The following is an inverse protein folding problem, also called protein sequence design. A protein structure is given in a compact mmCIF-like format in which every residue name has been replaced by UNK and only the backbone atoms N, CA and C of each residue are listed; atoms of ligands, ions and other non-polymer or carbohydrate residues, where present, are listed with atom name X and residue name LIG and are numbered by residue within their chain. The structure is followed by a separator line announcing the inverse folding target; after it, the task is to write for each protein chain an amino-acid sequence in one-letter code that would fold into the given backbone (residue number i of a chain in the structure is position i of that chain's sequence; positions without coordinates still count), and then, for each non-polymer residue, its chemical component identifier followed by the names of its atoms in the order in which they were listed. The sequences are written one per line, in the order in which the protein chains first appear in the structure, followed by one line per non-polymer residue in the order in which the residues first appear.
data_IF_742348769804
#
_entry.id   IF_742348769804
#
_cell.length_a   1.000
_cell.length_b   1.000
_cell.length_c   1.000
_cell.angle_alpha   90.00
_cell.angle_beta   90.00
_cell.angle_gamma   90.00
#
_symmetry.space_group_name_H-M   'P 1'
#
loop_
_entity.id
_entity.type
_entity.pdbx_description
1 polymer ?
#
# COMPACT_ATOMS: atom_id res chain seq x y z
N UNK A 1 -11.19 2.80 -0.55
CA UNK A 1 -10.42 3.95 -0.38
C UNK A 1 -10.29 4.18 -2.14
N UNK A 2 -9.37 3.22 -2.67
CA UNK A 2 -9.56 3.18 -4.56
C UNK A 2 -10.13 4.06 -5.14
N UNK A 3 -11.27 3.16 -5.45
CA UNK A 3 -12.78 3.69 -6.26
C UNK A 3 -12.92 5.51 -5.97
N UNK A 4 -12.58 5.95 -4.74
CA UNK A 4 -13.17 7.25 -4.34
C UNK A 4 -12.03 8.02 -5.03
N UNK A 5 -10.56 7.48 -4.46
CA UNK A 5 -9.34 8.62 -5.16
C UNK A 5 -9.41 8.59 -6.32
N UNK A 6 -9.18 7.44 -6.83
CA UNK A 6 -9.51 7.25 -8.66
C UNK A 6 -10.31 7.76 -9.47
N UNK A 7 -11.82 7.89 -8.80
CA UNK A 7 -12.73 8.73 -9.57
C UNK A 7 -12.43 10.63 -9.59
N UNK A 8 -11.25 10.93 -8.51
CA UNK A 8 -11.25 12.30 -8.80
C UNK A 8 -10.05 12.52 -9.16
N UNK A 9 -9.03 12.03 -8.87
CA UNK A 9 -7.61 11.93 -9.22
C UNK A 9 -6.84 11.13 -9.64
N UNK A 10 -6.74 10.29 -10.77
CA UNK A 10 -6.07 9.05 -11.03
C UNK A 10 -4.39 9.49 -10.80
N UNK A 11 -4.07 10.23 -11.47
CA UNK A 11 -2.48 10.32 -11.08
C UNK A 11 -2.51 10.71 -9.02
N UNK A 12 -3.12 11.04 -8.09
CA UNK A 12 -2.71 11.07 -6.94
C UNK A 12 -3.09 9.24 -5.79
N UNK A 13 -3.38 8.18 -6.94
CA UNK A 13 -3.58 6.84 -7.04
C UNK A 13 -2.41 6.90 -6.92
N UNK A 14 -1.78 6.57 -8.22
CA UNK A 14 -0.90 6.57 -8.83
C UNK A 14 0.50 6.94 -7.74
N UNK A 15 0.30 7.75 -7.13
CA UNK A 15 1.21 8.18 -5.97
C UNK A 15 1.33 7.31 -4.79
N UNK A 16 0.09 7.24 -5.01
CA UNK A 16 -0.50 5.50 -2.96
C UNK A 16 0.60 4.45 -3.58
N UNK A 17 0.05 4.39 -5.11
CA UNK A 17 0.34 2.81 -5.13
C UNK A 17 1.86 2.30 -5.62
N UNK A 18 2.72 3.84 -6.47
CA UNK A 18 3.84 3.67 -7.17
C UNK A 18 4.87 4.45 -6.04
N UNK A 19 4.68 5.31 -5.16
CA UNK A 19 4.95 6.04 -4.26
C UNK A 19 5.29 8.01 -4.36
N UNK A 20 5.72 8.52 -4.17
CA UNK A 20 6.30 10.08 -4.51
C UNK A 20 7.21 9.78 -5.38
N UNK A 21 6.60 11.11 -6.24
CA UNK A 21 7.37 11.45 -7.49
C UNK A 21 9.00 12.48 -6.91
N UNK A 22 10.15 11.99 -7.09
CA UNK A 22 11.21 12.16 -6.93
C UNK A 22 11.58 12.74 -8.32
N UNK A 23 12.00 13.94 -8.32
CA UNK A 23 13.02 14.51 -9.50
C UNK A 23 13.89 14.63 -9.75
N UNK A 24 14.63 13.80 -11.12
CA UNK A 24 15.83 13.50 -11.07
C UNK A 24 16.93 14.68 -12.02
N UNK A 25 17.97 14.85 -11.97
CA UNK A 25 18.52 14.84 -13.04
C UNK A 25 20.25 14.54 -13.26
N UNK A 26 20.63 14.25 -14.76
CA UNK A 26 21.78 13.92 -14.97
C UNK A 26 22.72 15.19 -14.81
N UNK A 27 23.87 14.43 -14.01
CA UNK A 27 25.23 15.44 -13.39
C UNK A 27 26.57 14.50 -14.18
N UNK A 28 26.79 14.36 -15.32
CA UNK A 28 27.53 13.34 -16.30
C UNK A 28 26.83 12.14 -16.05
N UNK A 29 27.86 11.26 -16.17
CA UNK A 29 26.92 9.93 -15.86
C UNK A 29 26.59 9.12 -14.60
N UNK A 30 26.28 10.05 -13.25
CA UNK A 30 25.56 9.86 -12.42
C UNK A 30 24.04 10.40 -12.74
N UNK A 31 23.10 9.76 -11.65
CA UNK A 31 21.62 10.29 -11.36
C UNK A 31 21.50 10.90 -10.22
N UNK A 32 21.09 12.27 -10.12
CA UNK A 32 21.09 12.60 -8.95
C UNK A 32 20.21 13.22 -8.50
N UNK A 33 19.11 13.16 -7.66
CA UNK A 33 17.88 14.07 -6.95
C UNK A 33 18.06 15.61 -7.59
N UNK A 34 17.14 16.30 -7.54
CA UNK A 34 17.39 17.33 -8.37
C UNK A 34 16.84 18.31 -6.65
N UNK A 35 17.80 19.60 -6.68
CA UNK A 35 16.82 20.14 -5.62
C UNK A 35 15.69 21.45 -5.54
N UNK A 36 14.67 21.50 -4.69
CA UNK A 36 13.48 21.98 -4.62
C UNK A 36 13.39 23.07 -5.47
N UNK A 37 14.45 23.69 -5.75
CA UNK A 37 14.39 25.09 -6.62
C UNK A 37 14.55 24.81 -7.69
N UNK A 38 15.17 24.06 -8.29
CA UNK A 38 15.17 23.34 -9.98
C UNK A 38 14.29 22.98 -10.46
N UNK A 39 13.18 22.51 -9.77
CA UNK A 39 11.88 21.58 -10.43
C UNK A 39 11.41 22.26 -11.38
N UNK A 40 11.07 21.99 -12.29
CA UNK A 40 9.98 22.56 -13.05
C UNK A 40 8.34 22.60 -12.40
N UNK A 41 7.33 23.42 -13.17
CA UNK A 41 6.47 23.12 -12.65
C UNK A 41 5.38 22.14 -12.78
N UNK A 42 6.10 21.16 -13.88
CA UNK A 42 5.11 19.87 -14.24
C UNK A 42 5.79 19.09 -13.19
N UNK A 43 7.28 18.90 -12.30
CA UNK A 43 7.67 18.28 -11.99
C UNK A 43 7.15 18.54 -10.11
N UNK A 44 6.73 19.44 -10.09
CA UNK A 44 6.34 20.09 -8.80
C UNK A 44 4.89 19.95 -8.60
N UNK A 45 4.20 19.83 -10.17
CA UNK A 45 2.84 19.31 -9.74
C UNK A 45 2.69 17.66 -9.55
N UNK A 46 3.62 16.87 -10.09
CA UNK A 46 3.50 15.33 -9.79
C UNK A 46 3.49 15.47 -8.34
N UNK A 47 4.55 16.34 -7.85
CA UNK A 47 5.58 16.22 -6.52
C UNK A 47 3.98 16.39 -5.78
N UNK A 48 3.71 17.13 -5.68
CA UNK A 48 2.33 17.69 -4.96
C UNK A 48 1.12 16.81 -4.99
N UNK A 49 0.81 15.43 -5.81
CA UNK A 49 0.23 14.10 -5.78
C UNK A 49 -0.12 13.31 -4.43
N UNK A 50 1.14 13.33 -4.37
CA UNK A 50 1.66 12.97 -2.52
C UNK A 50 1.42 13.55 -1.65
N UNK A 51 1.43 15.05 -1.93
CA UNK A 51 1.09 15.58 -0.34
C UNK A 51 -0.88 15.49 -0.45
N UNK A 52 -1.29 15.79 -1.60
CA UNK A 52 -2.90 15.49 -1.94
C UNK A 52 -3.20 13.85 -1.66
N UNK A 53 -2.48 13.31 -1.57
CA UNK A 53 -2.83 11.36 -1.24
C UNK A 53 -2.78 11.61 0.70
N UNK A 54 -1.82 12.41 0.95
CA UNK A 54 -1.37 12.20 2.47
C UNK A 54 -2.61 12.77 3.05
N UNK A 55 -3.20 14.07 2.41
CA UNK A 55 -3.92 14.58 3.33
C UNK A 55 -5.50 14.21 2.70
N UNK A 56 -5.74 13.71 1.75
CA UNK A 56 -6.68 12.60 1.31
C UNK A 56 -7.06 11.18 3.06
N UNK A 57 -6.14 10.55 2.67
CA UNK A 57 -5.90 9.55 3.30
C UNK A 57 -6.17 9.82 5.03
N UNK A 58 -4.95 11.03 5.16
CA UNK A 58 -5.58 11.76 6.48
C UNK A 58 -6.79 12.07 6.96
N UNK A 59 -7.77 12.41 6.01
CA UNK A 59 -8.56 13.62 6.61
C UNK A 59 -10.26 12.01 6.68
N UNK A 60 -9.68 10.80 6.37
CA UNK A 60 -10.32 9.83 5.55
C UNK A 60 -10.65 8.62 7.45
N UNK A 61 -9.47 9.68 8.28
CA UNK A 61 -9.37 8.38 9.36
C UNK A 61 -9.61 9.12 10.55
N UNK A 62 -10.26 7.67 11.88
CA UNK A 62 -9.91 8.51 12.86
C UNK A 62 -8.64 8.69 13.54
N UNK A 63 -8.89 9.72 14.85
CA UNK A 63 -7.57 9.96 15.51
C UNK A 63 -6.80 8.64 15.45
N UNK A 64 -7.12 7.81 16.44
CA UNK A 64 -6.33 6.58 16.45
C UNK A 64 -5.72 6.24 15.04
N UNK A 65 -6.07 5.96 14.43
CA UNK A 65 -5.30 5.50 13.29
C UNK A 65 -4.75 6.42 12.22
N UNK A 66 -4.87 7.56 12.59
CA UNK A 66 -3.78 8.81 12.11
C UNK A 66 -2.67 8.56 13.29
N UNK A 67 -2.77 8.80 14.53
CA UNK A 67 -1.76 8.19 15.15
C UNK A 67 -0.82 6.85 14.52
N UNK A 68 -1.43 6.24 14.14
CA UNK A 68 -0.15 4.67 13.57
C UNK A 68 0.27 5.05 12.75
N UNK A 69 -0.12 6.33 11.43
CA UNK A 69 0.38 6.62 10.20
C UNK A 69 1.38 8.00 10.61
N UNK A 70 0.75 8.50 11.39
CA UNK A 70 1.36 9.75 11.90
C UNK A 70 2.82 9.69 11.47
N UNK A 71 3.81 9.01 11.27
CA UNK A 71 5.39 8.71 11.40
C UNK A 71 5.82 8.82 9.91
N UNK A 72 4.64 8.59 8.65
CA UNK A 72 4.71 7.62 7.32
C UNK A 72 5.43 9.23 6.90
N UNK A 73 6.76 8.85 5.55
CA UNK A 73 6.73 9.87 5.26
C UNK A 73 6.34 10.00 3.96
N UNK A 74 5.47 8.87 2.94
CA UNK A 74 4.70 9.05 2.28
C UNK A 74 3.22 8.59 2.07
N UNK A 75 2.73 9.26 1.14
CA UNK A 75 1.04 8.47 0.80
C UNK A 75 1.18 6.69 0.65
N UNK A 76 2.15 6.21 -0.03
CA UNK A 76 2.29 5.24 -0.13
C UNK A 76 2.97 4.31 1.38
N UNK A 77 3.71 4.97 2.13
CA UNK A 77 3.77 4.09 3.46
C UNK A 77 2.48 4.56 4.27
N UNK A 78 1.85 5.63 3.75
CA UNK A 78 0.35 5.57 5.47
C UNK A 78 -0.10 4.66 4.72
N UNK A 79 -0.32 4.27 3.03
CA UNK A 79 -1.29 3.33 2.55
C UNK A 79 -0.81 1.80 3.35
N UNK A 80 0.28 1.63 2.61
CA UNK A 80 0.65 0.30 3.03
C UNK A 80 0.84 -0.10 4.73
N UNK A 81 1.00 0.78 5.30
CA UNK A 81 0.52 0.54 6.94
C UNK A 81 -0.88 0.53 7.41
N UNK A 82 -1.82 0.87 6.66
CA UNK A 82 -3.04 1.01 6.77
C UNK A 82 -3.76 -0.63 5.94
N UNK A 83 -3.34 -1.06 5.29
CA UNK A 83 -3.19 -2.26 4.69
C UNK A 83 -2.85 -3.27 6.07
N UNK A 84 -1.72 -3.53 6.14
CA UNK A 84 -0.68 -4.10 6.98
C UNK A 84 -2.24 -4.24 8.37
N UNK A 85 -2.32 -3.28 8.58
CA UNK A 85 -2.83 -2.64 9.86
C UNK A 85 -4.39 -3.46 9.80
N UNK A 86 -5.24 -3.28 8.78
CA UNK A 86 -6.57 -4.00 8.78
C UNK A 86 -6.68 -5.45 8.01
N UNK A 87 -6.21 -5.48 6.87
CA UNK A 87 -5.61 -6.69 6.00
C UNK A 87 -4.83 -7.33 6.73
N UNK A 88 -4.38 -7.18 7.66
CA UNK A 88 -2.90 -8.11 7.68
C UNK A 88 -2.11 -8.21 7.03
N UNK A 89 -0.43 -8.65 7.31
CA UNK A 89 0.54 -9.12 5.93
C UNK A 89 -0.05 -9.98 5.22
N UNK A 90 -0.21 -9.63 4.05
CA UNK A 90 -0.25 -10.48 2.83
C UNK A 90 0.52 -11.78 2.60
N UNK A 91 1.35 -11.99 3.38
CA UNK A 91 2.47 -12.87 3.55
C UNK A 91 1.53 -14.28 4.68
N UNK A 92 1.37 -13.30 5.68
CA UNK A 92 0.18 -14.25 6.88
C UNK A 92 -0.78 -14.98 6.40
N UNK A 93 -1.14 -13.57 5.64
CA UNK A 93 -2.58 -14.73 5.00
C UNK A 93 -2.54 -15.31 3.83
N UNK A 94 -0.83 -15.46 3.10
CA UNK A 94 -0.59 -16.80 2.25
C UNK A 94 -0.49 -17.97 3.05
N UNK A 95 0.05 -17.85 4.13
CA UNK A 95 0.63 -18.66 4.36
C UNK A 95 -0.39 -19.43 5.23
N UNK A 96 -1.71 -18.87 5.68
CA UNK A 96 -2.57 -19.30 6.39
C UNK A 96 -3.32 -20.32 5.66
N UNK A 97 -3.65 -19.78 4.34
CA UNK A 97 -4.27 -20.34 2.64
C UNK A 97 -3.40 -21.77 2.44
N UNK A 98 -2.21 -21.65 2.09
CA UNK A 98 -0.98 -22.59 2.30
C UNK A 98 -1.42 -23.79 2.91
N UNK A 99 -1.76 -23.20 4.24
CA UNK A 99 -1.66 -24.29 5.16
C UNK A 99 -3.04 -24.83 5.19
N UNK A 100 -4.09 -23.77 5.25
CA UNK A 100 -5.65 -25.02 4.79
C UNK A 100 -5.61 -25.76 3.61
N UNK A 101 -5.29 -25.39 3.10
CA UNK A 101 -4.86 -25.76 1.30
C UNK A 101 -3.83 -27.63 1.85
N UNK A 102 -3.31 -27.41 2.19
CA UNK A 102 -2.69 -28.69 2.69
C UNK A 102 -2.87 -29.57 3.75
N UNK A 103 -3.87 -29.16 4.96
CA UNK A 103 -4.33 -29.74 5.38
C UNK A 103 -5.90 -30.16 4.86
N UNK A 104 -6.62 -29.95 4.09
CA UNK A 104 -7.19 -29.93 3.43
C UNK A 104 -7.09 -31.20 2.33
N UNK A 105 -6.36 -31.47 1.33
CA UNK A 105 -5.34 -32.18 0.71
C UNK A 105 -4.60 -33.12 1.17
N UNK A 106 -4.42 -33.29 2.54
CA UNK A 106 -4.04 -34.32 3.59
C UNK A 106 -5.49 -34.96 3.89
N UNK A 107 -6.07 -34.25 3.89
CA UNK A 107 -7.38 -34.53 4.66
C UNK A 107 -8.28 -35.92 4.38
N UNK A 108 -8.27 -37.16 4.74
CA UNK A 108 -8.83 -38.51 4.67
C UNK A 108 -9.09 -39.20 5.71
N UNK A 109 -10.30 -39.85 5.05
CA UNK A 109 -10.90 -40.42 5.96
C UNK A 109 -10.69 -41.53 6.94
N UNK A 110 -10.42 -41.49 8.57
CA UNK A 110 -9.42 -42.64 9.07
C UNK A 110 -10.24 -43.78 9.28
N UNK A 111 -9.23 -44.91 9.34
CA UNK A 111 -9.46 -46.20 9.46
C UNK A 111 -10.48 -46.27 10.56
N UNK A 112 -11.84 -46.94 10.47
CA UNK A 112 -13.21 -46.99 11.28
C UNK A 112 -13.80 -45.59 11.39
N UNK A 113 -14.18 -44.32 10.78
CA UNK A 113 -14.83 -43.46 10.20
C UNK A 113 -15.92 -43.99 9.38
N UNK A 114 -16.91 -43.49 9.96
CA UNK A 114 -18.22 -43.84 8.69
C UNK A 114 -18.02 -42.41 8.00
N UNK A 115 -18.95 -42.41 6.82
CA UNK A 115 -19.19 -41.37 5.61
C UNK A 115 -19.90 -40.28 6.51
N UNK A 116 -20.74 -40.41 7.46
CA UNK A 116 -21.18 -39.48 7.99
C UNK A 116 -20.48 -38.80 9.26
N UNK A 117 -19.49 -39.51 9.96
CA UNK A 117 -18.35 -38.64 10.97
C UNK A 117 -17.49 -38.12 10.27
N UNK A 118 -16.52 -37.94 8.62
CA UNK A 118 -16.24 -37.86 7.87
C UNK A 118 -16.64 -36.83 7.65
#
# INVERSE_FOLDING_TARGET
MRIFIEAIYIDVWDAIENGPYIPMKKDGDEIKEKHWSEWSDEEKKRAQHDKRAKKIITFALSIDEFFRISQCISAKEMWDTLQVTHEGISDVKRSRNHTLIREYELFRMQNGESISDF
#
